data_IF_790436410407
#
_entry.id   IF_790436410407
#
_cell.length_a   1.000
_cell.length_b   1.000
_cell.length_c   1.000
_cell.angle_alpha   90.00
_cell.angle_beta   90.00
_cell.angle_gamma   90.00
#
_symmetry.space_group_name_H-M   'P 1'
#
loop_
_entity.id
_entity.type
_entity.pdbx_description
1 polymer ?
#
# COMPACT_ATOMS: atom_id res chain seq x y z
N UNK A 1 -8.94 -8.51 -17.53
CA UNK A 1 -8.26 -8.47 -18.35
C UNK A 1 -6.77 -7.80 -17.14
N UNK A 2 -5.71 -8.46 -17.18
CA UNK A 2 -4.30 -8.09 -16.37
C UNK A 2 -3.37 -7.43 -17.08
N UNK A 3 -2.95 -6.87 -17.10
CA UNK A 3 -1.47 -6.59 -17.72
C UNK A 3 -0.22 -7.43 -17.62
N UNK A 4 0.33 -7.82 -18.59
CA UNK A 4 1.46 -9.20 -18.95
C UNK A 4 2.87 -8.16 -18.99
N UNK A 5 3.21 -7.08 -20.12
CA UNK A 5 4.46 -6.22 -20.20
C UNK A 5 3.39 -5.40 -21.00
N UNK A 6 4.34 -3.88 -21.18
CA UNK A 6 4.50 -2.96 -21.72
C UNK A 6 5.44 -3.50 -22.75
N UNK A 7 4.18 -2.53 -24.18
CA UNK A 7 5.35 -2.96 -25.54
C UNK A 7 6.24 -1.10 -25.66
N UNK A 8 7.36 -1.49 -26.07
CA UNK A 8 8.41 -0.10 -26.75
C UNK A 8 8.61 -0.20 -28.35
N UNK A 9 8.53 0.95 -28.77
CA UNK A 9 9.02 1.30 -29.91
C UNK A 9 10.59 1.25 -29.79
N UNK A 10 11.20 1.83 -30.63
CA UNK A 10 12.62 2.13 -31.07
C UNK A 10 13.27 2.94 -30.21
N UNK A 11 12.49 4.35 -30.09
CA UNK A 11 12.26 5.65 -29.16
C UNK A 11 12.56 5.45 -27.59
N UNK A 12 11.78 4.22 -27.17
CA UNK A 12 11.54 3.62 -25.33
C UNK A 12 10.09 4.47 -25.56
N UNK A 13 9.10 4.98 -26.62
CA UNK A 13 7.92 5.30 -26.42
C UNK A 13 6.57 4.14 -26.28
N UNK A 14 6.18 4.03 -25.18
CA UNK A 14 5.31 2.97 -25.20
C UNK A 14 3.79 2.87 -26.56
N UNK A 15 3.30 2.11 -27.21
CA UNK A 15 3.23 1.23 -28.23
C UNK A 15 1.94 1.09 -28.00
N UNK A 16 1.95 0.25 -26.90
CA UNK A 16 1.46 -1.05 -26.54
C UNK A 16 0.67 -1.79 -25.02
N UNK A 17 0.01 -2.05 -25.14
CA UNK A 17 0.04 -2.90 -23.07
C UNK A 17 -0.34 -4.77 -24.06
N UNK A 18 0.28 -5.55 -23.54
CA UNK A 18 -0.12 -6.99 -23.89
C UNK A 18 -0.82 -7.53 -22.67
N UNK A 19 -1.89 -8.21 -22.70
CA UNK A 19 -2.58 -8.42 -21.28
C UNK A 19 -3.26 -9.71 -21.18
N UNK A 20 -3.59 -10.05 -20.14
CA UNK A 20 -4.44 -11.43 -20.29
C UNK A 20 -6.19 -11.15 -20.11
N UNK A 21 -6.39 -11.83 -20.62
CA UNK A 21 -8.03 -12.46 -20.08
C UNK A 21 -7.78 -12.94 -18.82
N UNK A 22 -9.26 -12.30 -17.68
CA UNK A 22 -9.05 -12.87 -16.24
C UNK A 22 -10.05 -13.48 -15.71
N UNK A 23 -10.59 -14.14 -15.09
CA UNK A 23 -11.71 -14.86 -14.69
C UNK A 23 -12.00 -14.75 -13.34
N UNK A 24 -13.27 -14.97 -12.70
CA UNK A 24 -13.33 -14.84 -11.27
C UNK A 24 -13.39 -16.19 -10.90
N UNK A 25 -11.99 -16.63 -9.99
CA UNK A 25 -12.17 -17.61 -9.19
C UNK A 25 -13.02 -17.93 -7.83
N UNK A 26 -12.23 -18.33 -6.93
CA UNK A 26 -13.17 -18.76 -5.47
C UNK A 26 -12.80 -17.38 -4.50
N UNK A 27 -14.15 -16.95 -4.00
CA UNK A 27 -13.72 -16.00 -2.91
C UNK A 27 -12.83 -16.36 -1.80
N UNK A 28 -11.86 -14.90 -1.55
CA UNK A 28 -11.17 -15.38 -0.31
C UNK A 28 -11.92 -14.87 0.69
N UNK A 29 -11.11 -14.89 1.87
CA UNK A 29 -11.50 -14.18 2.96
C UNK A 29 -12.35 -13.27 3.28
N UNK A 30 -12.17 -12.25 2.42
CA UNK A 30 -12.74 -11.06 2.42
C UNK A 30 -14.07 -11.00 2.07
N UNK A 31 -14.42 -11.89 1.07
CA UNK A 31 -15.26 -12.59 0.50
C UNK A 31 -14.95 -11.95 -1.05
N UNK A 32 -14.01 -11.46 -1.66
CA UNK A 32 -13.65 -11.08 -3.12
C UNK A 32 -13.03 -11.88 -3.38
N UNK A 33 -13.78 -12.30 -4.94
CA UNK A 33 -13.47 -13.60 -6.05
C UNK A 33 -11.74 -13.18 -6.46
N UNK A 34 -11.07 -13.61 -6.48
CA UNK A 34 -9.84 -13.90 -6.70
C UNK A 34 -9.54 -14.14 -7.83
N UNK A 35 -9.25 -13.08 -9.14
CA UNK A 35 -8.86 -12.80 -10.42
C UNK A 35 -7.61 -14.12 -10.72
N UNK A 36 -8.35 -14.74 -11.76
CA UNK A 36 -7.04 -15.83 -12.24
C UNK A 36 -7.10 -15.75 -14.04
N UNK A 37 -5.58 -16.45 -14.20
CA UNK A 37 -5.77 -16.04 -15.74
C UNK A 37 -6.36 -16.92 -16.49
N UNK A 38 -6.57 -16.76 -17.96
CA UNK A 38 -7.14 -17.38 -18.33
C UNK A 38 -6.06 -17.86 -19.45
N UNK A 39 -5.79 -18.92 -19.16
CA UNK A 39 -4.34 -19.55 -20.42
C UNK A 39 -4.78 -19.53 -21.38
N UNK A 40 -3.67 -18.51 -22.41
CA UNK A 40 -3.59 -18.37 -23.98
C UNK A 40 -4.63 -17.89 -24.03
N UNK A 41 -4.93 -16.58 -23.69
CA UNK A 41 -6.08 -15.59 -23.61
C UNK A 41 -5.15 -14.20 -23.88
N UNK A 42 -3.72 -13.91 -24.15
CA UNK A 42 -3.17 -12.98 -24.47
C UNK A 42 -3.69 -12.20 -25.76
N UNK A 43 -3.98 -10.96 -25.58
CA UNK A 43 -3.81 -9.68 -26.70
C UNK A 43 -3.37 -8.70 -25.97
N UNK A 44 -3.41 -7.70 -27.06
CA UNK A 44 -2.77 -6.67 -27.61
C UNK A 44 -3.62 -5.38 -27.23
N UNK A 45 -3.55 -4.61 -26.34
CA UNK A 45 -3.97 -2.47 -26.57
C UNK A 45 -3.25 -1.83 -26.70
N UNK A 46 -3.32 -1.39 -28.07
CA UNK A 46 -3.03 -0.20 -28.40
C UNK A 46 -3.09 1.45 -27.67
N UNK A 47 -2.20 1.41 -27.07
CA UNK A 47 -1.59 2.56 -26.22
C UNK A 47 -0.69 3.63 -26.33
N UNK A 48 -0.41 4.51 -26.13
CA UNK A 48 0.74 5.33 -26.21
C UNK A 48 0.78 6.14 -24.35
N UNK A 49 0.29 5.58 -23.75
CA UNK A 49 0.06 6.40 -22.54
C UNK A 49 -0.30 5.20 -21.20
N UNK A 50 0.83 4.85 -20.32
CA UNK A 50 0.15 4.15 -19.37
C UNK A 50 0.24 4.50 -17.57
N UNK A 51 -0.51 4.57 -17.08
CA UNK A 51 -0.68 5.53 -15.52
C UNK A 51 -1.03 4.14 -14.57
N UNK A 52 0.21 3.54 -13.90
CA UNK A 52 0.08 2.88 -13.03
C UNK A 52 -0.13 2.95 -11.80
N UNK A 53 -1.38 2.56 -11.15
CA UNK A 53 -2.41 3.17 -9.83
C UNK A 53 -2.38 1.53 -9.10
N UNK A 54 -1.18 0.78 -8.77
CA UNK A 54 -1.56 -0.41 -7.93
C UNK A 54 -1.31 -0.36 -6.64
N UNK A 55 -1.66 0.99 -6.08
CA UNK A 55 -1.05 1.63 -4.94
C UNK A 55 0.06 1.98 -4.28
N UNK A 56 -0.07 2.18 -3.43
CA UNK A 56 1.45 2.52 -2.74
C UNK A 56 1.77 1.79 -1.49
N UNK A 57 3.45 1.73 -1.13
CA UNK A 57 3.56 1.33 0.07
C UNK A 57 4.31 2.49 0.78
N UNK A 58 5.07 1.95 2.20
CA UNK A 58 5.76 2.65 2.89
C UNK A 58 7.23 2.59 2.36
N UNK A 59 7.63 4.06 2.82
CA UNK A 59 8.82 4.44 2.49
C UNK A 59 9.59 3.50 3.31
N UNK A 60 10.86 2.73 2.79
CA UNK A 60 11.29 1.46 3.21
C UNK A 60 12.68 2.56 3.97
N UNK A 61 12.68 3.75 3.76
CA UNK A 61 14.31 4.38 4.31
C UNK A 61 13.60 4.38 5.60
N UNK A 62 12.71 5.38 6.54
CA UNK A 62 12.24 5.45 7.17
C UNK A 62 12.50 4.27 8.30
N UNK A 63 11.78 2.62 8.15
CA UNK A 63 12.33 1.73 8.64
C UNK A 63 13.86 1.82 8.47
N UNK A 64 14.25 1.51 7.60
CA UNK A 64 15.80 0.96 7.92
C UNK A 64 16.94 2.21 8.40
N UNK A 65 16.50 3.72 8.88
CA UNK A 65 17.02 4.72 9.20
C UNK A 65 17.09 4.51 10.55
N UNK A 66 15.89 4.37 11.06
CA UNK A 66 15.05 4.88 12.83
C UNK A 66 15.54 3.12 13.27
N UNK A 67 16.62 3.61 14.47
CA UNK A 67 16.92 2.31 15.04
C UNK A 67 15.59 2.18 16.06
N UNK A 68 15.11 0.80 16.09
CA UNK A 68 14.84 0.94 17.29
C UNK A 68 12.77 0.79 16.95
N UNK A 69 12.82 1.62 15.47
CA UNK A 69 11.66 1.28 14.98
C UNK A 69 10.88 0.35 14.69
N UNK A 70 9.77 -0.56 14.98
CA UNK A 70 9.19 -1.98 14.53
C UNK A 70 8.60 -1.82 13.27
N UNK A 71 8.39 -2.49 12.41
CA UNK A 71 7.66 -2.60 10.89
C UNK A 71 7.13 -4.13 10.75
N UNK A 72 5.64 -4.31 10.19
CA UNK A 72 5.57 -5.33 10.12
C UNK A 72 5.75 -6.02 8.65
N UNK A 73 5.45 -7.20 8.06
CA UNK A 73 6.10 -7.39 6.85
C UNK A 73 5.58 -7.09 5.89
N UNK A 74 4.73 -5.87 5.44
CA UNK A 74 4.06 -4.90 4.78
C UNK A 74 5.03 -3.74 5.11
N UNK A 75 5.72 -3.55 6.02
CA UNK A 75 6.43 -1.92 6.07
C UNK A 75 5.51 -0.61 6.81
N UNK A 76 4.79 -1.08 7.16
CA UNK A 76 4.04 -0.27 8.23
C UNK A 76 4.43 -0.53 9.89
N UNK A 77 4.63 0.91 10.00
CA UNK A 77 4.84 0.97 11.52
C UNK A 77 3.94 0.21 12.18
N UNK A 78 4.58 -0.37 13.62
CA UNK A 78 3.73 -0.85 14.52
C UNK A 78 3.88 -0.32 15.69
N UNK A 79 2.50 0.23 15.98
CA UNK A 79 1.78 1.13 17.01
C UNK A 79 0.55 0.50 17.34
N UNK A 80 0.52 0.57 18.64
CA UNK A 80 -0.86 0.34 19.57
C UNK A 80 -1.54 1.46 19.10
N UNK A 81 -2.85 1.02 18.88
CA UNK A 81 -4.40 1.61 18.06
C UNK A 81 -4.63 2.43 19.23
N UNK A 82 -4.58 2.55 19.88
CA UNK A 82 -5.56 2.78 21.41
C UNK A 82 -4.87 4.09 21.80
N UNK A 83 -2.99 4.31 21.37
CA UNK A 83 -2.23 5.45 22.17
C UNK A 83 -1.58 6.04 20.92
N UNK A 84 -1.34 5.56 19.34
CA UNK A 84 -0.50 5.65 18.39
C UNK A 84 0.82 5.27 18.91
N UNK A 85 1.39 4.97 20.28
CA UNK A 85 2.83 4.60 20.76
C UNK A 85 3.01 3.77 20.52
N UNK A 86 4.33 3.68 19.33
CA UNK A 86 5.59 2.56 18.62
C UNK A 86 5.93 2.65 19.94
N UNK A 87 6.93 0.86 19.51
CA UNK A 87 7.83 0.22 20.64
C UNK A 87 9.28 1.19 21.15
N UNK A 88 9.89 2.39 20.24
CA UNK A 88 10.38 3.58 20.13
C UNK A 88 9.82 4.48 20.96
N UNK A 89 10.99 4.41 22.23
CA UNK A 89 10.81 5.80 22.93
C UNK A 89 10.00 7.02 22.23
N UNK A 90 9.35 7.52 22.89
CA UNK A 90 9.28 8.72 22.76
C UNK A 90 8.55 9.06 20.99
N UNK A 91 8.15 8.29 20.58
CA UNK A 91 7.64 8.10 19.37
C UNK A 91 6.76 7.04 18.85
N UNK A 92 5.46 7.96 18.23
CA UNK A 92 4.11 7.63 17.99
C UNK A 92 3.85 7.57 16.42
N UNK A 93 3.05 6.57 16.05
CA UNK A 93 2.38 6.60 14.79
C UNK A 93 1.17 6.91 14.38
N UNK A 94 0.73 7.04 13.20
CA UNK A 94 -1.14 6.89 13.06
C UNK A 94 -1.34 7.69 11.78
N UNK A 95 -2.49 7.02 10.59
CA UNK A 95 -2.77 6.93 9.43
C UNK A 95 -2.59 6.20 8.57
N UNK A 96 -2.07 6.02 7.70
CA UNK A 96 -1.50 5.21 6.47
C UNK A 96 -0.36 4.32 6.65
N UNK A 97 0.52 5.08 7.32
CA UNK A 97 1.82 4.31 7.93
C UNK A 97 1.81 3.44 8.66
N UNK A 98 0.58 3.14 9.57
CA UNK A 98 0.01 1.77 10.40
C UNK A 98 -0.75 1.26 9.93
N UNK A 99 -2.00 1.59 9.08
CA UNK A 99 -2.97 0.92 8.83
C UNK A 99 -2.88 0.41 7.53
N UNK A 100 -1.98 1.04 6.65
CA UNK A 100 -1.74 0.65 5.00
C UNK A 100 -2.76 1.53 4.68
N UNK A 101 -2.95 1.75 3.46
CA UNK A 101 -4.01 2.73 2.32
C UNK A 101 -5.15 2.53 2.91
N UNK A 102 -5.52 3.94 3.68
CA UNK A 102 -7.04 3.98 4.36
C UNK A 102 -7.51 5.36 3.49
N UNK A 103 -8.57 5.76 4.83
CA UNK A 103 -9.61 7.18 4.61
C UNK A 103 -8.52 8.27 5.14
N UNK A 104 -8.65 9.39 4.84
CA UNK A 104 -8.54 10.90 5.56
C UNK A 104 -9.01 11.07 7.02
N UNK A 105 -10.00 10.58 6.63
CA UNK A 105 -10.78 10.80 8.70
C UNK A 105 -9.98 9.42 9.55
N UNK A 106 -10.00 8.48 8.97
CA UNK A 106 -8.91 6.95 9.84
C UNK A 106 -7.87 7.96 10.34
N UNK A 107 -6.78 8.67 9.29
CA UNK A 107 -5.97 9.59 9.69
C UNK A 107 -5.92 10.25 10.51
N UNK A 108 -6.84 10.94 10.10
CA UNK A 108 -7.47 12.54 11.22
C UNK A 108 -7.59 12.36 12.41
N UNK A 109 -8.31 10.62 12.89
CA UNK A 109 -8.41 9.90 14.11
C UNK A 109 -7.47 9.69 14.65
N UNK A 110 -6.52 8.62 13.80
CA UNK A 110 -5.09 8.30 14.49
C UNK A 110 -4.64 9.56 15.12
N UNK A 111 -4.59 10.84 14.20
CA UNK A 111 -3.36 12.00 14.88
C UNK A 111 -4.05 12.41 16.04
N UNK A 112 -5.64 12.48 16.07
CA UNK A 112 -6.47 12.94 17.48
C UNK A 112 -5.54 11.96 18.43
N UNK A 113 -5.80 10.83 18.08
CA UNK A 113 -5.28 9.96 19.48
C UNK A 113 -3.83 10.25 20.26
N UNK A 114 -2.85 9.96 18.70
CA UNK A 114 -1.54 10.18 19.37
C UNK A 114 -1.11 11.54 19.74
N UNK A 115 -1.65 12.75 19.69
CA UNK A 115 -1.91 14.32 19.94
C UNK A 115 -2.42 14.25 21.25
N UNK A 116 -3.32 13.39 21.89
CA UNK A 116 -3.75 13.08 23.16
C UNK A 116 -2.86 12.53 24.08
N UNK A 117 -2.29 10.95 23.42
CA UNK A 117 -1.50 10.52 24.84
C UNK A 117 0.09 11.13 24.68
N UNK A 118 0.46 11.89 23.67
CA UNK A 118 1.67 12.64 24.04
C UNK A 118 1.63 14.06 24.29
N UNK A 119 0.69 14.39 24.79
CA UNK A 119 0.21 15.24 25.82
C UNK A 119 0.01 14.88 27.30
N UNK A 120 -0.19 13.62 26.95
CA UNK A 120 -0.19 12.57 28.58
C UNK A 120 0.96 12.49 28.94
N UNK A 121 1.85 12.07 28.05
CA UNK A 121 3.33 11.71 28.23
C UNK A 121 4.10 12.78 29.15
N UNK A 122 3.67 13.64 28.00
CA UNK A 122 4.37 15.21 28.55
C UNK A 122 4.23 15.96 29.83
N UNK A 123 3.02 15.88 30.29
CA UNK A 123 2.45 16.57 31.63
C UNK A 123 2.63 15.66 32.67
N UNK A 124 3.49 13.97 32.44
CA UNK A 124 3.14 13.09 33.57
C UNK A 124 2.23 12.32 33.94
#
# INVERSE_FOLDING_TARGET
TNPKQFLGNEQNWVVGMECYEMELGEPDDSGRRRPVTKEGSEFVIDVDEVIVALGTRPNPLIASTTEGLETTKWGTVVADEATGKTVKDRVWAGGDIVTGAATVISAMGAGKVAAADINKFLRG
#
